data_IF_402386030956
#
_entry.id   IF_402386030956
#
_cell.length_a   1.000
_cell.length_b   1.000
_cell.length_c   1.000
_cell.angle_alpha   90.00
_cell.angle_beta   90.00
_cell.angle_gamma   90.00
#
_symmetry.space_group_name_H-M   'P 1'
#
loop_
_entity.id
_entity.type
_entity.pdbx_description
1 polymer ?
#
# COMPACT_ATOMS: atom_id res chain seq x y z
N UNK A 1 -3.15 -18.38 19.26
CA UNK A 1 -2.72 -17.07 19.58
C UNK A 1 -3.49 -16.06 19.61
N UNK A 2 -3.34 -15.71 20.53
CA UNK A 2 -4.41 -15.05 21.44
C UNK A 2 -4.52 -13.53 20.45
N UNK A 3 -5.90 -13.09 20.11
CA UNK A 3 -5.97 -11.68 19.01
C UNK A 3 -6.24 -11.24 20.23
N UNK A 4 -4.94 -10.39 20.41
CA UNK A 4 -4.53 -9.38 21.72
C UNK A 4 -5.86 -7.86 20.88
N UNK A 5 -7.27 -7.40 21.37
CA UNK A 5 -7.95 -6.83 20.97
C UNK A 5 -7.28 -5.26 20.42
N UNK A 6 -6.36 -5.05 20.04
CA UNK A 6 -6.01 -3.73 20.06
C UNK A 6 -6.55 -2.77 19.27
N UNK A 7 -7.10 -1.91 19.67
CA UNK A 7 -8.42 -0.88 19.42
C UNK A 7 -7.49 0.06 18.27
N UNK A 8 -6.52 -0.39 17.86
CA UNK A 8 -5.78 0.11 16.76
C UNK A 8 -5.74 -0.78 15.62
N UNK A 9 -7.04 -0.45 14.65
CA UNK A 9 -7.63 -0.73 13.32
C UNK A 9 -7.19 0.09 12.15
N UNK A 10 -6.44 0.83 12.54
CA UNK A 10 -6.41 1.77 11.24
C UNK A 10 -4.43 1.94 11.49
N UNK A 11 -3.86 2.06 10.23
CA UNK A 11 -2.43 2.43 10.07
C UNK A 11 -2.52 3.59 9.17
N UNK A 12 -1.59 3.97 9.26
CA UNK A 12 -1.54 5.79 8.10
C UNK A 12 0.45 5.88 7.78
N UNK A 13 0.44 5.41 6.59
CA UNK A 13 1.51 5.48 6.43
C UNK A 13 2.08 6.66 5.03
N UNK A 14 2.59 7.26 5.58
CA UNK A 14 3.41 8.70 4.56
C UNK A 14 4.25 8.46 3.43
N UNK A 15 3.87 7.97 2.79
CA UNK A 15 4.05 8.06 1.07
C UNK A 15 4.34 9.42 0.17
N UNK A 16 4.32 10.86 1.01
CA UNK A 16 4.24 11.56 0.07
C UNK A 16 6.03 12.72 -0.29
N UNK A 17 6.43 11.83 0.46
CA UNK A 17 8.19 12.52 0.23
C UNK A 17 8.55 11.75 -1.42
N UNK A 18 9.26 13.09 -1.92
CA UNK A 18 10.10 12.91 -3.32
C UNK A 18 11.53 12.12 -3.13
N UNK A 19 11.78 11.69 -2.23
CA UNK A 19 12.72 10.52 -1.67
C UNK A 19 14.14 11.14 -2.55
N UNK A 20 14.53 12.20 -2.42
CA UNK A 20 15.51 13.58 -2.56
C UNK A 20 17.08 12.33 -2.42
N UNK A 21 17.36 11.59 -1.48
CA UNK A 21 18.37 10.95 -0.20
C UNK A 21 18.24 9.66 -1.96
N UNK A 22 17.68 9.33 -2.37
CA UNK A 22 17.88 7.74 -3.37
C UNK A 22 18.06 8.06 -4.87
N UNK A 23 17.94 9.87 -4.77
CA UNK A 23 18.13 9.91 -6.19
C UNK A 23 20.12 9.32 -6.90
N UNK A 24 20.25 8.99 -8.43
CA UNK A 24 18.90 9.05 -9.10
C UNK A 24 17.62 8.41 -9.28
N UNK A 25 17.96 7.18 -8.35
CA UNK A 25 16.79 5.86 -8.53
C UNK A 25 15.29 6.55 -7.99
N UNK A 26 15.29 7.46 -7.73
CA UNK A 26 13.68 7.59 -6.65
C UNK A 26 13.41 8.90 -8.26
N UNK A 27 13.93 9.38 -9.16
CA UNK A 27 13.56 10.31 -10.31
C UNK A 27 12.14 9.76 -10.72
N UNK A 28 12.17 8.60 -11.13
CA UNK A 28 11.00 8.04 -12.46
C UNK A 28 9.96 7.52 -11.17
N UNK A 29 10.87 6.63 -10.28
CA UNK A 29 9.91 5.39 -9.19
C UNK A 29 10.09 6.09 -8.18
N UNK A 30 8.99 5.76 -7.24
CA UNK A 30 8.67 6.35 -5.96
C UNK A 30 9.45 5.76 -4.84
N UNK A 31 10.55 6.15 -4.15
CA UNK A 31 10.96 5.37 -3.24
C UNK A 31 10.34 4.34 -2.67
N UNK A 32 9.29 4.28 -2.76
CA UNK A 32 8.72 2.99 -1.73
C UNK A 32 8.28 1.64 -2.70
N UNK A 33 8.61 2.00 -3.82
CA UNK A 33 8.31 1.21 -4.75
C UNK A 33 9.48 0.55 -5.28
N UNK A 34 10.73 0.77 -4.54
CA UNK A 34 12.09 0.60 -5.00
C UNK A 34 11.79 -1.03 -4.64
N UNK A 35 11.95 -2.25 -5.65
CA UNK A 35 12.33 -3.17 -5.19
C UNK A 35 13.10 -4.05 -4.20
N UNK A 36 13.36 -4.52 -3.00
CA UNK A 36 13.58 -5.11 -2.14
C UNK A 36 13.80 -6.95 -3.07
N UNK A 37 14.79 -7.41 -3.48
CA UNK A 37 14.72 -8.96 -4.34
C UNK A 37 13.91 -8.44 -5.35
N UNK A 38 12.29 -8.84 -4.88
CA UNK A 38 11.36 -9.09 -5.75
C UNK A 38 10.00 -7.96 -5.65
N UNK A 39 9.94 -7.88 -4.34
CA UNK A 39 8.94 -6.90 -4.04
C UNK A 39 9.07 -5.52 -3.39
N UNK A 40 8.51 -4.68 -4.08
CA UNK A 40 8.37 -3.70 -3.55
C UNK A 40 8.34 -3.48 -1.98
N UNK A 41 9.27 -2.33 -1.60
CA UNK A 41 9.50 -1.88 -0.32
C UNK A 41 7.91 -1.91 0.39
N UNK A 42 7.16 -1.22 -0.21
CA UNK A 42 5.63 -0.82 0.23
C UNK A 42 5.13 -2.43 0.57
N UNK A 43 5.24 -2.97 -0.10
CA UNK A 43 4.47 -4.36 0.11
C UNK A 43 5.21 -4.83 1.23
N UNK A 44 6.09 -4.94 1.87
CA UNK A 44 6.85 -5.10 3.17
C UNK A 44 6.04 -4.67 4.25
N UNK A 45 6.27 -3.61 4.76
CA UNK A 45 5.18 -2.74 5.77
C UNK A 45 3.77 -2.62 5.68
N UNK A 46 2.94 -2.99 4.40
CA UNK A 46 1.61 -3.75 4.11
C UNK A 46 1.80 -4.87 5.18
N UNK A 47 2.34 -5.75 4.71
CA UNK A 47 2.36 -7.01 5.53
C UNK A 47 2.65 -7.11 6.56
N UNK A 48 3.54 -6.28 6.76
CA UNK A 48 4.01 -5.54 8.84
C UNK A 48 2.52 -5.59 9.24
N UNK A 49 2.28 -4.48 8.72
CA UNK A 49 0.51 -4.16 9.10
C UNK A 49 -0.95 -5.21 9.45
N UNK A 50 -0.38 -6.01 8.34
CA UNK A 50 -1.43 -7.10 8.15
C UNK A 50 -1.02 -8.23 8.84
N UNK A 51 0.30 -8.47 9.78
CA UNK A 51 0.68 -9.65 10.24
C UNK A 51 0.43 -8.82 11.94
N UNK A 52 -0.09 -7.75 11.97
CA UNK A 52 0.04 -6.85 13.12
C UNK A 52 -1.70 -6.85 13.24
N UNK A 53 -2.29 -7.29 12.51
CA UNK A 53 -3.53 -7.44 12.85
C UNK A 53 -4.50 -6.33 12.31
N UNK A 54 -3.87 -5.45 11.39
CA UNK A 54 -4.73 -3.81 11.04
C UNK A 54 -5.37 -4.07 9.83
N UNK A 55 -6.23 -3.88 9.89
CA UNK A 55 -7.47 -4.41 8.61
C UNK A 55 -7.45 -3.17 7.80
N UNK A 56 -7.45 -1.67 7.85
CA UNK A 56 -7.61 -0.41 7.35
C UNK A 56 -6.04 -0.02 7.45
N UNK A 57 -5.54 0.31 6.09
CA UNK A 57 -4.63 1.11 5.99
C UNK A 57 -4.65 2.08 4.85
N UNK A 58 -4.33 3.85 5.42
CA UNK A 58 -4.18 4.84 4.87
C UNK A 58 -3.00 5.33 4.27
N UNK A 59 -2.97 5.50 2.87
CA UNK A 59 -1.67 5.88 2.29
C UNK A 59 -1.84 7.44 2.26
N UNK A 60 -0.45 8.15 2.97
CA UNK A 60 -0.93 9.39 2.28
C UNK A 60 0.50 9.78 1.20
N UNK A 61 -0.28 10.14 0.25
CA UNK A 61 0.16 10.60 -1.32
C UNK A 61 0.47 11.73 -1.65
N UNK A 62 1.06 11.77 -3.06
CA UNK A 62 0.89 12.99 -3.75
C UNK A 62 0.22 12.79 -4.60
N UNK A 63 0.09 13.75 -5.99
CA UNK A 63 -0.36 13.58 -7.22
C UNK A 63 0.78 12.60 -8.08
N UNK A 64 1.54 12.65 -8.14
CA UNK A 64 2.69 12.05 -8.64
C UNK A 64 3.24 10.82 -8.78
N UNK A 65 2.37 9.99 -7.52
CA UNK A 65 2.48 8.84 -7.11
C UNK A 65 1.31 7.36 -7.03
N UNK A 66 0.71 7.59 -8.11
CA UNK A 66 0.08 6.40 -8.80
C UNK A 66 0.17 5.15 -8.90
N UNK A 67 1.34 5.23 -9.19
CA UNK A 67 1.79 3.57 -8.99
C UNK A 67 2.04 2.78 -8.02
N UNK A 68 2.24 3.54 -6.54
CA UNK A 68 1.29 2.81 -5.23
C UNK A 68 -0.06 2.21 -5.27
N UNK A 69 -0.73 2.67 -5.75
CA UNK A 69 -2.17 2.23 -5.56
C UNK A 69 -2.31 1.13 -6.76
N UNK A 70 -1.76 1.55 -8.00
CA UNK A 70 -1.81 0.61 -9.25
C UNK A 70 -1.29 -0.90 -8.58
N UNK A 71 -0.10 -0.90 -7.82
CA UNK A 71 0.52 -2.10 -7.06
C UNK A 71 -0.21 -2.81 -6.05
N UNK A 72 -1.55 -2.35 -5.37
CA UNK A 72 -2.17 -2.72 -4.42
C UNK A 72 -3.92 -3.09 -5.28
N UNK A 73 -3.87 -1.99 -6.39
CA UNK A 73 -5.03 -2.27 -6.68
C UNK A 73 -5.30 -3.96 -7.46
N UNK A 74 -6.60 -4.86 -7.95
CA UNK A 74 -6.75 -5.96 -8.82
C UNK A 74 -6.44 -5.43 -9.89
N UNK A 75 -5.40 -5.72 -10.79
CA UNK A 75 -5.11 -6.15 -12.04
C UNK A 75 -5.87 -6.84 -12.97
N UNK A 76 -6.85 -6.68 -13.50
CA UNK A 76 -8.18 -7.32 -14.00
C UNK A 76 -7.70 -7.85 -14.97
N UNK A 77 -7.14 -7.28 -16.25
CA UNK A 77 -5.69 -8.01 -17.45
C UNK A 77 -4.69 -8.65 -17.04
N UNK A 78 -4.28 -8.12 -16.10
CA UNK A 78 -3.08 -9.17 -15.70
C UNK A 78 -3.75 -10.52 -15.29
N UNK A 79 -4.64 -10.35 -14.29
CA UNK A 79 -5.39 -12.06 -13.68
C UNK A 79 -5.75 -12.62 -15.02
N UNK A 80 -6.36 -12.32 -15.54
CA UNK A 80 -6.79 -12.64 -17.01
C UNK A 80 -5.72 -13.24 -17.69
N UNK A 81 -4.63 -12.58 -17.98
CA UNK A 81 -3.65 -12.90 -19.10
C UNK A 81 -2.67 -14.22 -18.03
N UNK A 82 -2.86 -14.49 -16.73
CA UNK A 82 -2.18 -15.27 -16.03
C UNK A 82 -3.16 -16.36 -16.26
N UNK A 83 -4.28 -15.97 -15.72
CA UNK A 83 -4.79 -17.48 -16.06
C UNK A 83 -5.35 -18.50 -17.14
N UNK A 84 -5.07 -17.28 -18.22
CA UNK A 84 -4.88 -18.05 -19.62
C UNK A 84 -3.75 -19.11 -19.95
N UNK A 85 -2.53 -18.29 -19.37
CA UNK A 85 -1.23 -18.82 -19.59
C UNK A 85 -1.08 -19.87 -18.31
N UNK A 86 -2.24 -20.32 -17.48
CA UNK A 86 -2.47 -21.86 -16.49
C UNK A 86 -1.03 -20.95 -15.64
N UNK A 87 -0.31 -20.18 -15.55
CA UNK A 87 0.55 -19.83 -14.39
C UNK A 87 -0.16 -19.68 -13.02
N UNK A 88 -0.48 -20.71 -12.41
CA UNK A 88 -1.07 -20.21 -11.30
C UNK A 88 -0.30 -20.29 -9.73
N UNK A 89 0.51 -20.37 -10.21
CA UNK A 89 2.11 -19.93 -8.76
C UNK A 89 1.88 -18.53 -8.96
N UNK A 90 2.06 -17.94 -9.92
CA UNK A 90 1.80 -16.48 -9.81
C UNK A 90 0.62 -15.92 -10.10
N UNK A 91 -0.71 -16.24 -10.11
CA UNK A 91 -1.45 -15.93 -10.03
C UNK A 91 -2.38 -15.29 -8.61
N UNK A 92 -1.53 -16.32 -7.63
CA UNK A 92 -1.89 -16.82 -6.19
C UNK A 92 -0.57 -15.61 -5.72
N UNK A 93 0.47 -15.18 -5.99
CA UNK A 93 0.98 -14.43 -5.22
C UNK A 93 0.46 -13.07 -6.24
N UNK A 94 0.14 -13.20 -7.47
CA UNK A 94 -0.96 -11.49 -7.59
C UNK A 94 -1.50 -11.42 -6.52
N UNK A 95 -2.53 -12.28 -6.41
CA UNK A 95 -3.65 -11.77 -5.61
C UNK A 95 -3.50 -11.66 -4.09
N UNK A 96 -2.61 -12.68 -3.66
CA UNK A 96 -2.22 -12.47 -2.54
C UNK A 96 -1.05 -11.18 -1.99
N UNK A 97 -1.25 -10.17 -2.93
CA UNK A 97 -1.17 -8.69 -2.59
C UNK A 97 -1.57 -8.15 -1.49
N UNK A 98 -3.13 -7.88 -1.58
CA UNK A 98 -3.97 -7.49 -1.36
C UNK A 98 -4.79 -8.34 -1.00
N UNK A 99 -5.10 -9.21 0.72
CA UNK A 99 -6.23 -9.85 1.45
C UNK A 99 -7.23 -9.12 0.88
N UNK A 100 -8.20 -10.26 0.94
CA UNK A 100 -10.06 -9.41 0.69
C UNK A 100 -10.52 -8.61 2.18
N UNK A 101 -9.58 -9.22 3.25
CA UNK A 101 -10.00 -8.42 4.57
C UNK A 101 -10.10 -7.10 4.58
N UNK A 102 -8.54 -7.00 4.39
CA UNK A 102 -7.77 -5.41 3.80
C UNK A 102 -8.35 -4.50 2.95
N UNK A 103 -7.82 -3.40 3.72
CA UNK A 103 -9.03 -2.08 3.16
C UNK A 103 -7.51 -0.99 2.84
N UNK A 104 -7.65 -0.57 1.90
CA UNK A 104 -6.13 0.07 1.31
C UNK A 104 -6.88 1.54 0.94
N UNK A 105 -7.14 2.90 1.91
CA UNK A 105 -7.39 3.99 1.26
C UNK A 105 -6.36 4.74 0.82
N UNK A 106 -6.29 5.83 0.03
CA UNK A 106 -5.36 6.79 -0.11
C UNK A 106 -5.45 8.33 -0.22
N UNK A 107 -4.73 9.18 0.24
CA UNK A 107 -5.09 10.45 -0.03
C UNK A 107 -3.88 10.76 -0.50
N UNK A 108 -4.72 11.93 -1.43
CA UNK A 108 -3.70 12.94 -2.03
C UNK A 108 -3.64 14.46 -1.37
N UNK A 109 -2.30 14.87 -0.88
CA UNK A 109 -2.25 16.38 -0.83
C UNK A 109 -3.04 17.10 -1.38
N UNK A 110 -4.20 17.86 -0.96
CA UNK A 110 -4.46 18.58 -1.65
C UNK A 110 -6.39 18.48 -1.95
N UNK A 111 -6.82 17.20 -1.89
CA UNK A 111 -8.05 16.91 -2.07
C UNK A 111 -8.94 17.01 -0.70
N UNK A 112 -9.63 17.99 -0.83
CA UNK A 112 -10.64 18.55 0.94
C UNK A 112 -12.04 17.29 0.82
N UNK A 113 -11.69 15.94 0.39
CA UNK A 113 -12.94 15.09 0.35
C UNK A 113 -12.48 14.02 1.77
N UNK A 114 -13.37 14.88 2.87
CA UNK A 114 -13.92 13.82 4.09
C UNK A 114 -12.53 13.75 4.75
N UNK A 115 -11.87 14.31 5.94
CA UNK A 115 -11.60 13.98 6.89
C UNK A 115 -12.84 14.39 7.37
N UNK A 116 -13.11 13.60 8.69
CA UNK A 116 -13.58 13.70 9.92
C UNK A 116 -12.69 14.00 11.21
N UNK A 117 -12.39 15.14 11.79
CA UNK A 117 -11.45 15.68 12.69
C UNK A 117 -11.24 14.65 14.09
N UNK A 118 -12.00 13.39 13.45
CA UNK A 118 -10.97 12.12 14.50
C UNK A 118 -9.81 11.52 14.19
N UNK A 119 -9.11 11.92 13.47
CA UNK A 119 -7.67 11.44 12.33
C UNK A 119 -6.59 12.43 13.46
N UNK A 120 -6.57 13.99 13.23
CA UNK A 120 -5.77 14.55 13.43
C UNK A 120 -5.07 14.10 14.74
N UNK A 121 -4.14 13.47 15.22
CA UNK A 121 -3.25 13.19 16.76
C UNK A 121 -1.93 13.32 16.13
N UNK A 122 -2.11 14.64 15.98
CA UNK A 122 -0.41 15.57 16.34
C UNK A 122 -0.78 16.18 17.01
N UNK A 123 -0.96 15.60 18.37
CA UNK A 123 -0.73 16.22 19.34
C UNK A 123 0.46 17.17 19.90
N UNK A 124 0.63 18.61 19.47
CA UNK A 124 1.10 19.58 19.45
C UNK A 124 2.30 19.94 18.51
#
# INVERSE_FOLDING_TARGET
MAAINTKVKKAVIPVAGLGTRMLPATKAIPKEMLPLVDKPLIQYVVNECIAAGITEIVLVTHSSKNSIENHFDTSFELEAMLEKRVKRQLLDEVQSICPPHVTIMQFVRGWRKVWDTRYCVLTR
#
